data_IF_614387082448
#
_entry.id   IF_614387082448
#
_cell.length_a   1.000
_cell.length_b   1.000
_cell.length_c   1.000
_cell.angle_alpha   90.00
_cell.angle_beta   90.00
_cell.angle_gamma   90.00
#
_symmetry.space_group_name_H-M   'P 1'
#
loop_
_entity.id
_entity.type
_entity.pdbx_description
1 polymer ?
#
# COMPACT_ATOMS: atom_id res chain seq x y z
N UNK A 1 -14.87 22.38 -10.77
CA UNK A 1 -14.37 21.18 -11.14
C UNK A 1 -13.58 20.53 -10.22
N UNK A 2 -14.28 19.07 -9.77
CA UNK A 2 -13.65 18.81 -8.68
C UNK A 2 -12.34 17.43 -8.93
N UNK A 3 -11.26 18.31 -8.68
CA UNK A 3 -9.70 17.66 -8.68
C UNK A 3 -10.10 16.09 -8.02
N UNK A 4 -9.92 14.75 -8.79
CA UNK A 4 -10.21 13.86 -8.43
C UNK A 4 -9.00 14.15 -7.24
N UNK A 5 -9.96 13.49 -6.06
CA UNK A 5 -8.95 13.17 -4.83
C UNK A 5 -8.02 11.73 -5.06
N UNK A 6 -7.07 11.62 -6.07
CA UNK A 6 -6.47 10.51 -5.42
C UNK A 6 -6.10 9.92 -4.29
N UNK A 7 -6.73 9.22 -3.96
CA UNK A 7 -6.54 8.63 -2.43
C UNK A 7 -5.36 7.84 -2.33
N UNK A 8 -4.48 7.77 -1.42
CA UNK A 8 -3.33 6.84 -0.89
C UNK A 8 -3.80 4.88 -1.08
N UNK A 9 -3.48 4.13 -1.75
CA UNK A 9 -4.00 3.37 -1.70
C UNK A 9 -3.50 2.66 -0.20
N UNK A 10 -4.24 1.62 0.25
CA UNK A 10 -3.86 0.83 1.43
C UNK A 10 -3.10 -0.18 1.26
N UNK A 11 -2.33 -1.33 2.02
CA UNK A 11 -1.14 -1.72 2.21
C UNK A 11 -2.05 -3.40 2.49
N UNK A 12 -2.11 -4.27 2.10
CA UNK A 12 -3.03 -5.26 2.11
C UNK A 12 -1.96 -6.46 2.78
N UNK A 13 -2.33 -6.82 3.93
CA UNK A 13 -1.92 -8.06 4.64
C UNK A 13 -2.33 -9.80 4.63
N UNK A 14 -1.61 -10.38 4.90
CA UNK A 14 -1.95 -11.72 5.83
C UNK A 14 -2.56 -11.64 7.00
N UNK A 15 -3.87 -12.16 7.27
CA UNK A 15 -4.30 -11.84 8.46
C UNK A 15 -3.80 -12.79 9.21
N UNK A 16 -3.58 -12.86 10.46
CA UNK A 16 -3.10 -14.22 11.18
C UNK A 16 -4.23 -15.15 11.68
N UNK A 17 -4.25 -16.31 11.65
CA UNK A 17 -4.77 -17.52 11.81
C UNK A 17 -5.49 -17.16 13.49
N UNK A 18 -6.87 -16.98 13.54
CA UNK A 18 -6.98 -17.35 15.22
C UNK A 18 -7.66 -18.14 15.60
N UNK A 19 -7.68 -18.81 16.65
CA UNK A 19 -7.34 -20.31 17.31
C UNK A 19 -9.63 -20.30 17.63
N UNK A 20 -10.13 -18.93 17.53
CA UNK A 20 -11.77 -19.23 17.86
C UNK A 20 -12.41 -18.68 16.16
N UNK A 21 -11.53 -19.04 15.13
CA UNK A 21 -12.45 -18.92 13.88
C UNK A 21 -12.42 -20.03 13.09
N UNK A 22 -13.91 -20.61 12.77
CA UNK A 22 -14.17 -22.25 11.92
C UNK A 22 -13.10 -21.85 10.42
N UNK A 23 -12.74 -22.70 9.88
CA UNK A 23 -11.87 -22.94 8.72
C UNK A 23 -11.94 -21.89 7.58
N UNK A 24 -13.95 -22.24 7.52
CA UNK A 24 -14.78 -21.77 6.29
C UNK A 24 -14.47 -19.95 6.50
N UNK A 25 -14.48 -19.57 7.71
CA UNK A 25 -14.93 -17.86 8.26
C UNK A 25 -13.34 -17.18 7.94
N UNK A 26 -12.28 -18.05 8.30
CA UNK A 26 -11.09 -17.10 8.14
C UNK A 26 -10.78 -16.12 6.96
N UNK A 27 -10.83 -14.76 7.32
CA UNK A 27 -10.37 -13.77 6.80
C UNK A 27 -8.42 -14.10 6.48
N UNK A 28 -8.21 -14.45 5.37
CA UNK A 28 -7.10 -14.49 4.69
C UNK A 28 -6.17 -13.02 4.57
N UNK A 29 -7.16 -12.36 4.14
CA UNK A 29 -6.08 -10.69 4.77
C UNK A 29 -6.64 -9.36 4.97
N UNK A 30 -5.79 -8.86 5.64
CA UNK A 30 -6.53 -7.61 5.89
C UNK A 30 -5.65 -6.08 5.35
N UNK A 31 -6.42 -4.83 5.77
CA UNK A 31 -5.39 -3.71 5.77
C UNK A 31 -4.35 -3.45 6.56
N UNK A 32 -3.30 -3.59 6.73
CA UNK A 32 -2.11 -3.45 7.58
C UNK A 32 -2.21 -1.66 7.74
N UNK A 33 -1.55 -1.58 8.80
CA UNK A 33 -1.35 0.14 8.99
C UNK A 33 -0.49 0.42 7.86
N UNK A 34 0.15 0.19 7.09
CA UNK A 34 1.20 0.95 5.98
C UNK A 34 2.03 0.37 5.27
N UNK A 35 3.02 0.10 4.09
CA UNK A 35 3.52 -0.38 3.54
C UNK A 35 5.18 -0.67 4.03
N UNK A 36 5.45 -1.70 4.05
CA UNK A 36 7.24 -1.85 4.43
C UNK A 36 8.16 -1.36 3.41
N UNK A 37 9.65 -1.02 4.25
CA UNK A 37 10.23 -0.79 3.90
C UNK A 37 10.82 -1.16 2.13
N UNK A 38 10.88 -2.40 2.61
CA UNK A 38 11.07 -3.54 1.04
C UNK A 38 9.85 -2.98 0.09
N UNK A 39 8.93 -3.08 0.28
CA UNK A 39 7.73 -2.29 -0.78
C UNK A 39 7.97 -1.45 -1.14
N UNK A 40 8.42 -0.54 -0.51
CA UNK A 40 9.01 1.29 -1.19
C UNK A 40 9.89 1.07 -1.84
N UNK A 41 10.86 0.42 -1.39
CA UNK A 41 12.23 0.45 -2.52
C UNK A 41 12.23 -0.14 -3.38
N UNK A 42 11.14 -1.37 -3.63
CA UNK A 42 10.92 -2.33 -4.90
C UNK A 42 9.98 -1.43 -6.27
N UNK A 43 9.79 0.14 -5.50
CA UNK A 43 9.01 0.95 -7.01
C UNK A 43 10.00 1.97 -6.58
N UNK A 44 10.67 2.39 -5.94
CA UNK A 44 12.14 3.08 -5.88
C UNK A 44 12.06 4.37 -5.22
N UNK A 45 10.69 4.38 -4.24
CA UNK A 45 10.57 5.19 -3.13
C UNK A 45 11.32 5.12 -1.92
N UNK A 46 12.06 6.45 -1.04
CA UNK A 46 12.15 6.51 -0.41
C UNK A 46 11.11 6.58 1.19
N UNK A 47 11.28 6.45 2.49
CA UNK A 47 10.24 6.81 3.46
C UNK A 47 9.70 7.96 3.60
N UNK A 48 10.69 8.94 3.18
CA UNK A 48 10.34 10.28 3.50
C UNK A 48 9.62 10.69 2.35
N UNK A 49 9.80 10.65 0.95
CA UNK A 49 9.13 10.78 -0.60
C UNK A 49 7.74 9.94 0.04
N UNK A 50 7.71 8.69 0.33
CA UNK A 50 6.59 8.18 0.34
C UNK A 50 5.20 8.87 1.57
N UNK A 51 6.19 8.99 2.24
CA UNK A 51 5.51 10.33 3.61
C UNK A 51 5.12 11.54 3.46
N UNK A 52 5.78 12.05 2.38
CA UNK A 52 5.15 13.24 1.09
C UNK A 52 4.17 13.17 0.54
N UNK A 53 3.81 11.91 -0.41
CA UNK A 53 2.85 11.48 -0.65
C UNK A 53 1.98 11.38 -0.20
N UNK A 54 1.54 11.46 0.99
CA UNK A 54 -0.04 10.68 2.45
C UNK A 54 0.34 9.35 2.09
N UNK A 55 0.92 8.46 1.66
CA UNK A 55 1.23 6.97 2.04
C UNK A 55 2.32 6.67 3.50
N UNK A 56 1.33 6.23 4.23
CA UNK A 56 1.59 5.46 5.24
C UNK A 56 2.41 4.27 4.93
N UNK A 57 3.91 4.52 6.05
CA UNK A 57 4.63 3.12 6.14
C UNK A 57 4.74 2.71 7.32
N UNK A 58 4.98 1.52 7.58
CA UNK A 58 5.82 0.41 8.67
C UNK A 58 6.43 0.35 8.75
N UNK A 59 7.81 1.09 9.00
CA UNK A 59 8.86 0.63 9.12
C UNK A 59 9.31 -0.66 10.17
N UNK A 60 8.45 -1.12 10.65
CA UNK A 60 8.93 -2.45 11.30
C UNK A 60 8.52 -3.66 10.70
N UNK A 61 7.77 -3.29 9.72
CA UNK A 61 7.65 -4.71 8.77
C UNK A 61 8.36 -5.39 8.20
N UNK A 62 8.73 -6.63 7.63
CA UNK A 62 10.05 -6.92 6.67
C UNK A 62 9.20 -7.84 5.42
N UNK A 63 7.86 -8.08 6.02
CA UNK A 63 7.24 -8.75 4.77
C UNK A 63 6.91 -7.63 3.79
N UNK A 64 7.31 -8.07 2.66
CA UNK A 64 6.76 -7.91 1.25
C UNK A 64 5.98 -8.61 0.39
N UNK A 65 4.59 -8.00 0.19
CA UNK A 65 3.90 -8.43 -0.62
C UNK A 65 4.08 -7.57 -2.23
N UNK A 66 4.24 -8.73 -3.05
CA UNK A 66 3.98 -7.95 -4.52
C UNK A 66 2.23 -7.58 -5.16
N UNK A 67 1.50 -7.76 -4.53
CA UNK A 67 0.13 -6.91 -4.84
C UNK A 67 0.04 -5.68 -4.02
N UNK A 68 1.07 -5.25 -2.85
CA UNK A 68 0.88 -3.56 -2.98
C UNK A 68 2.73 -3.17 -3.25
N UNK A 69 3.19 -3.90 -3.97
CA UNK A 69 4.13 -3.30 -5.25
C UNK A 69 3.71 -2.60 -6.28
N UNK A 70 2.65 -3.37 -7.08
CA UNK A 70 1.72 -3.21 -8.14
C UNK A 70 0.93 -2.44 -7.71
N UNK A 71 0.07 -1.96 -6.52
CA UNK A 71 -0.71 -1.15 -6.24
C UNK A 71 -0.10 0.45 -6.15
N UNK A 72 1.42 0.26 -5.35
CA UNK A 72 1.98 1.90 -5.16
C UNK A 72 2.31 1.83 -7.08
N UNK A 73 2.76 1.35 -7.85
CA UNK A 73 3.28 1.02 -9.46
C UNK A 73 2.12 2.18 -9.60
N UNK A 74 0.79 1.42 -9.69
CA UNK A 74 -0.11 2.07 -10.62
C UNK A 74 -0.79 3.34 -9.71
N UNK A 75 -0.74 3.53 -8.58
CA UNK A 75 -0.63 4.92 -7.86
C UNK A 75 0.38 5.62 -8.65
N UNK A 76 1.65 5.64 -8.57
CA UNK A 76 2.71 6.20 -9.06
C UNK A 76 2.71 6.57 -10.45
N UNK A 77 1.88 6.00 -11.06
CA UNK A 77 1.35 6.07 -12.54
C UNK A 77 0.02 6.90 -12.67
N UNK A 78 -1.25 6.98 -12.07
CA UNK A 78 -2.24 7.53 -11.65
C UNK A 78 -1.78 8.99 -11.54
N UNK A 79 -0.51 9.36 -10.45
CA UNK A 79 -0.10 10.50 -10.24
C UNK A 79 0.73 11.64 -11.57
N UNK A 80 1.42 10.82 -11.73
CA UNK A 80 2.16 11.19 -13.44
C UNK A 80 1.28 11.52 -14.27
N UNK A 81 0.37 10.68 -14.63
CA UNK A 81 -0.91 10.96 -15.92
C UNK A 81 -1.38 12.31 -15.17
N UNK A 82 -1.71 12.61 -13.72
CA UNK A 82 -2.18 14.11 -13.70
C UNK A 82 -1.96 15.20 -13.76
N UNK A 83 -0.50 14.97 -13.46
CA UNK A 83 0.75 16.05 -13.85
C UNK A 83 0.78 16.70 -15.28
N UNK A 84 0.84 15.28 -16.25
CA UNK A 84 1.00 15.97 -17.82
C UNK A 84 0.25 16.35 -18.28
N UNK A 85 -1.42 16.67 -17.50
CA UNK A 85 -2.71 16.87 -18.31
C UNK A 85 -2.70 18.50 -18.11
N UNK A 86 -1.76 19.22 -17.27
CA UNK A 86 -1.80 20.68 -17.18
C UNK A 86 -0.91 21.63 -17.96
#
# INVERSE_FOLDING_TARGET
>A
MSQGNISPPKAIIKRPNYSFEYKNERKAKRTGRGFSIGELEKVGLTVSQARKLGLYVDIRRKSVHDENVESLKKFLEQLKQSQSKS
#
